data_IF_757359970096
#
_entry.id   IF_757359970096
#
_cell.length_a   1.000
_cell.length_b   1.000
_cell.length_c   1.000
_cell.angle_alpha   90.00
_cell.angle_beta   90.00
_cell.angle_gamma   90.00
#
_symmetry.space_group_name_H-M   'P 1'
#
loop_
_entity.id
_entity.type
_entity.pdbx_description
1 polymer ?
#
# COMPACT_ATOMS: atom_id res chain seq x y z
N UNK A 1 34.09 -0.27 -20.59
CA UNK A 1 33.04 0.05 -19.86
C UNK A 1 32.95 0.27 -18.33
N UNK A 2 32.31 1.06 -18.06
CA UNK A 2 32.89 2.30 -17.30
C UNK A 2 32.16 1.77 -15.72
N UNK A 3 32.96 2.02 -14.66
CA UNK A 3 32.46 1.31 -13.58
C UNK A 3 31.45 2.18 -12.69
N UNK A 4 30.53 2.52 -13.50
CA UNK A 4 29.24 3.24 -12.83
C UNK A 4 27.84 3.02 -13.68
N UNK A 5 28.01 1.94 -14.72
CA UNK A 5 27.07 1.12 -15.30
C UNK A 5 26.15 0.53 -14.45
N UNK A 6 24.68 0.97 -14.50
CA UNK A 6 23.51 0.71 -13.47
C UNK A 6 22.68 -0.36 -14.79
N UNK A 7 22.43 -0.98 -14.61
CA UNK A 7 21.44 -1.57 -15.76
C UNK A 7 20.02 -1.38 -15.52
N UNK A 8 18.96 -1.10 -15.78
CA UNK A 8 17.89 -1.01 -15.89
C UNK A 8 17.05 -2.04 -16.03
N UNK A 9 16.16 -2.79 -15.67
CA UNK A 9 15.13 -3.95 -16.39
C UNK A 9 13.51 -3.20 -15.73
N UNK A 10 12.58 -3.62 -17.19
CA UNK A 10 11.60 -3.16 -17.08
C UNK A 10 10.14 -4.52 -16.80
N UNK A 11 9.82 -4.71 -15.57
CA UNK A 11 8.68 -5.73 -15.25
C UNK A 11 7.22 -5.27 -15.84
N UNK A 12 6.57 -5.20 -16.57
CA UNK A 12 5.46 -4.85 -16.86
C UNK A 12 4.13 -5.87 -16.57
N UNK A 13 3.14 -5.86 -15.99
CA UNK A 13 2.09 -6.53 -15.86
C UNK A 13 0.70 -6.07 -16.69
N UNK A 14 0.95 -6.38 -18.28
CA UNK A 14 -0.02 -6.28 -18.95
C UNK A 14 -1.53 -6.52 -18.51
N UNK A 15 -1.98 -7.13 -17.63
CA UNK A 15 -3.08 -7.51 -17.46
C UNK A 15 -3.54 -6.12 -15.75
N UNK A 16 -3.09 -5.40 -15.49
CA UNK A 16 -2.70 -4.46 -14.78
C UNK A 16 -3.17 -3.26 -15.50
N UNK A 17 -3.89 -2.09 -14.80
CA UNK A 17 -4.04 -0.83 -15.53
C UNK A 17 -4.79 -0.91 -16.77
N UNK A 18 -6.51 -0.87 -17.15
CA UNK A 18 -6.86 -0.52 -18.38
C UNK A 18 -6.01 -0.42 -19.62
N UNK A 19 -5.46 -1.84 -19.73
CA UNK A 19 -4.33 -2.51 -20.64
C UNK A 19 -3.49 -1.42 -21.25
N UNK A 20 -3.19 -0.51 -20.48
CA UNK A 20 -1.55 0.48 -20.81
C UNK A 20 -0.88 -0.46 -20.35
N UNK A 21 -0.28 -1.51 -20.11
CA UNK A 21 0.89 -2.42 -19.82
C UNK A 21 1.12 -3.11 -21.11
N UNK A 22 0.32 -2.94 -22.13
CA UNK A 22 0.89 -3.49 -23.49
C UNK A 22 1.63 -2.27 -24.17
N UNK A 23 0.90 -1.24 -23.89
CA UNK A 23 1.60 0.09 -24.76
C UNK A 23 2.60 -0.01 -23.91
N UNK A 24 2.86 0.09 -22.74
CA UNK A 24 3.93 1.07 -22.34
C UNK A 24 4.91 -0.07 -22.33
N UNK A 25 4.74 -1.54 -22.46
CA UNK A 25 5.34 -2.71 -23.08
C UNK A 25 6.46 -1.98 -24.29
N UNK A 26 5.66 -1.73 -25.34
CA UNK A 26 6.11 -1.82 -26.40
C UNK A 26 6.88 -0.58 -26.55
N UNK A 27 6.94 0.93 -25.51
CA UNK A 27 7.65 1.85 -25.80
C UNK A 27 9.18 1.88 -25.14
N UNK A 28 8.66 1.16 -24.04
CA UNK A 28 10.05 0.94 -23.02
C UNK A 28 10.86 -0.18 -24.32
N UNK A 29 10.83 -1.06 -24.92
CA UNK A 29 11.15 -1.41 -26.01
C UNK A 29 11.87 -0.56 -27.23
N UNK A 30 11.32 -0.31 -27.50
CA UNK A 30 11.35 1.09 -28.61
C UNK A 30 13.11 1.79 -27.87
N UNK A 31 13.08 2.10 -26.32
CA UNK A 31 13.66 2.56 -25.80
C UNK A 31 15.11 2.15 -25.11
N UNK A 32 15.06 0.60 -24.95
CA UNK A 32 15.97 -0.20 -24.33
C UNK A 32 16.06 -1.32 -24.83
N UNK A 33 17.33 -1.98 -25.07
CA UNK A 33 17.13 -3.55 -25.31
C UNK A 33 15.73 -4.20 -24.54
N UNK A 34 15.46 -5.18 -26.19
CA UNK A 34 14.12 -5.98 -25.73
C UNK A 34 14.28 -7.01 -24.76
N UNK A 35 15.64 -7.18 -24.84
CA UNK A 35 15.85 -8.42 -23.40
C UNK A 35 15.90 -7.95 -21.81
N UNK A 36 15.77 -6.43 -22.08
CA UNK A 36 15.30 -5.46 -20.53
C UNK A 36 14.39 -5.70 -19.96
N UNK A 37 13.17 -6.10 -21.17
CA UNK A 37 11.99 -5.89 -21.15
C UNK A 37 10.87 -6.94 -21.18
N UNK A 38 9.88 -6.99 -19.50
CA UNK A 38 9.43 -8.39 -19.26
C UNK A 38 8.05 -7.68 -19.28
N UNK A 39 7.11 -8.59 -19.92
CA UNK A 39 5.66 -8.79 -19.83
C UNK A 39 5.57 -10.16 -18.55
N UNK A 40 5.25 -9.58 -17.87
CA UNK A 40 4.73 -10.36 -16.41
C UNK A 40 4.20 -11.48 -16.71
N UNK A 41 2.83 -11.52 -17.78
CA UNK A 41 1.84 -12.58 -17.92
C UNK A 41 2.21 -13.50 -19.00
N UNK A 42 3.55 -13.93 -19.37
CA UNK A 42 4.29 -13.78 -20.08
C UNK A 42 5.64 -15.14 -19.55
N UNK A 43 6.19 -14.32 -18.52
CA UNK A 43 7.47 -14.72 -17.93
C UNK A 43 6.82 -14.32 -15.79
N UNK A 44 7.31 -15.38 -15.73
CA UNK A 44 7.33 -14.63 -13.78
C UNK A 44 8.71 -14.16 -13.02
N UNK A 45 8.20 -13.16 -12.00
CA UNK A 45 9.35 -12.33 -11.95
C UNK A 45 10.38 -13.09 -11.68
N UNK A 46 10.34 -14.11 -11.02
CA UNK A 46 11.86 -15.36 -10.88
C UNK A 46 12.93 -14.66 -11.97
N UNK A 47 11.98 -15.88 -12.91
CA UNK A 47 12.71 -15.68 -14.06
C UNK A 47 13.28 -14.29 -14.92
N UNK A 48 12.57 -13.60 -15.18
CA UNK A 48 12.71 -12.42 -15.02
C UNK A 48 13.80 -11.62 -14.80
N UNK A 49 14.05 -11.99 -13.39
CA UNK A 49 15.09 -11.68 -12.60
C UNK A 49 16.61 -12.19 -12.07
N UNK A 50 16.58 -13.37 -13.25
CA UNK A 50 17.90 -14.33 -13.29
C UNK A 50 18.23 -13.12 -14.36
N UNK A 51 17.93 -12.28 -15.42
CA UNK A 51 18.73 -11.29 -15.88
C UNK A 51 19.88 -10.66 -14.95
N UNK A 52 19.64 -10.38 -13.77
CA UNK A 52 20.38 -9.81 -12.94
C UNK A 52 21.47 -10.54 -12.26
N UNK A 53 21.62 -12.21 -12.43
CA UNK A 53 22.45 -12.60 -11.73
C UNK A 53 23.78 -12.62 -12.96
N UNK A 54 23.21 -11.97 -14.54
CA UNK A 54 24.61 -11.62 -15.20
C UNK A 54 25.16 -10.19 -14.86
N UNK A 55 24.52 -9.56 -14.34
CA UNK A 55 24.88 -7.83 -14.18
C UNK A 55 25.97 -7.78 -13.18
N UNK A 56 27.04 -6.71 -13.32
CA UNK A 56 27.80 -6.45 -12.14
C UNK A 56 26.94 -6.63 -10.63
N UNK A 57 27.73 -7.12 -9.79
CA UNK A 57 26.94 -7.00 -8.35
C UNK A 57 26.24 -5.48 -7.87
N UNK A 58 25.16 -5.58 -7.38
CA UNK A 58 24.59 -4.66 -6.66
C UNK A 58 24.48 -3.22 -7.38
N UNK A 59 24.17 -3.71 -8.60
CA UNK A 59 24.11 -2.47 -9.82
C UNK A 59 22.24 -2.38 -10.29
N UNK A 60 21.69 -3.46 -10.94
CA UNK A 60 20.67 -3.58 -11.17
C UNK A 60 19.61 -3.03 -10.47
N UNK A 61 18.78 -1.91 -11.82
CA UNK A 61 17.46 -0.94 -10.90
C UNK A 61 16.06 -1.45 -11.92
N UNK A 62 15.48 -2.25 -11.09
CA UNK A 62 14.12 -2.72 -11.65
C UNK A 62 12.57 -2.04 -11.39
N UNK A 63 12.60 -1.34 -12.65
CA UNK A 63 10.79 -1.07 -12.92
C UNK A 63 9.63 -1.58 -12.83
N UNK A 64 8.82 -1.78 -11.87
CA UNK A 64 7.77 -2.69 -11.65
C UNK A 64 6.85 -1.81 -12.18
N UNK A 65 6.24 -2.38 -13.19
CA UNK A 65 4.77 -1.26 -14.02
C UNK A 65 3.73 -2.06 -13.71
N UNK A 66 2.73 -1.77 -12.55
CA UNK A 66 1.68 -2.88 -12.12
C UNK A 66 0.80 -1.92 -11.00
N UNK A 67 0.08 -2.60 -10.35
CA UNK A 67 -0.40 -2.40 -9.10
C UNK A 67 0.42 -2.60 -7.75
N UNK A 68 -0.34 -2.49 -6.48
CA UNK A 68 0.78 -2.95 -5.12
C UNK A 68 0.74 -4.96 -4.97
N UNK A 69 -0.66 -5.80 -5.00
CA UNK A 69 -0.07 -7.03 -5.67
C UNK A 69 0.84 -7.63 -6.93
N UNK A 70 1.24 -6.93 -7.90
CA UNK A 70 1.88 -6.96 -8.65
C UNK A 70 3.34 -6.22 -8.35
N UNK A 71 3.37 -5.40 -7.72
CA UNK A 71 5.32 -4.98 -6.74
C UNK A 71 5.50 -6.53 -5.61
N UNK A 72 4.29 -6.75 -4.84
CA UNK A 72 4.11 -8.13 -4.00
C UNK A 72 4.84 -9.26 -4.50
N UNK A 73 3.90 -9.54 -5.57
CA UNK A 73 4.86 -10.78 -6.95
C UNK A 73 6.33 -10.22 -6.74
N UNK A 74 6.67 -9.50 -7.57
CA UNK A 74 8.14 -9.18 -7.75
C UNK A 74 9.19 -9.51 -6.49
N UNK A 75 8.62 -8.56 -5.38
CA UNK A 75 9.30 -8.58 -4.16
C UNK A 75 9.57 -10.36 -3.59
N UNK A 76 8.23 -11.23 -3.68
CA UNK A 76 8.13 -12.20 -3.28
C UNK A 76 9.41 -13.11 -4.14
N UNK A 77 9.46 -12.96 -5.40
CA UNK A 77 10.35 -13.24 -6.37
C UNK A 77 12.46 -12.90 -5.81
N UNK A 78 12.42 -11.72 -5.62
CA UNK A 78 13.27 -11.00 -5.00
C UNK A 78 13.81 -11.84 -3.42
N UNK A 79 12.98 -12.56 -2.23
CA UNK A 79 13.30 -13.32 -1.85
C UNK A 79 14.03 -14.81 -1.90
N UNK A 80 13.35 -14.60 -3.16
CA UNK A 80 13.50 -16.48 -3.70
C UNK A 80 14.96 -16.19 -3.81
N UNK A 81 15.02 -15.35 -4.64
CA UNK A 81 16.74 -14.97 -4.92
C UNK A 81 17.65 -15.20 -4.12
N UNK A 82 17.30 -14.21 -2.59
CA UNK A 82 18.12 -14.68 -1.96
C UNK A 82 18.26 -15.82 -1.03
N UNK A 83 17.23 -16.26 -1.12
CA UNK A 83 16.70 -17.99 -0.39
C UNK A 83 17.63 -18.74 -1.22
N UNK A 84 18.28 -18.58 -2.75
CA UNK A 84 19.18 -19.46 -3.41
C UNK A 84 20.77 -18.69 -3.64
N UNK A 85 20.96 -18.11 -2.62
CA UNK A 85 22.24 -17.33 -2.39
C UNK A 85 22.67 -16.11 -3.55
N UNK A 86 21.72 -15.88 -4.22
CA UNK A 86 21.68 -14.73 -5.31
C UNK A 86 21.58 -13.05 -4.83
N UNK A 87 22.17 -12.63 -3.26
CA UNK A 87 22.40 -11.77 -2.85
C UNK A 87 22.42 -10.69 -2.90
N UNK A 88 23.96 -10.75 -3.80
CA UNK A 88 25.00 -9.46 -4.52
C UNK A 88 24.24 -9.26 -6.06
N UNK A 89 22.92 -9.74 -6.32
CA UNK A 89 21.94 -9.69 -7.65
C UNK A 89 21.03 -9.14 -7.52
N UNK A 90 20.44 -8.60 -5.84
CA UNK A 90 19.14 -8.13 -5.37
C UNK A 90 18.98 -6.90 -6.34
N UNK A 91 17.78 -6.67 -6.53
CA UNK A 91 17.82 -5.30 -7.87
C UNK A 91 17.03 -4.11 -6.49
N UNK A 92 17.22 -3.02 -6.91
CA UNK A 92 16.34 -1.86 -6.49
C UNK A 92 15.59 -1.79 -6.93
N UNK A 93 14.15 -1.49 -6.63
CA UNK A 93 12.79 -1.68 -6.74
C UNK A 93 12.03 -0.49 -6.98
N UNK A 94 11.95 -0.07 -8.20
CA UNK A 94 11.20 1.56 -8.77
C UNK A 94 9.42 0.76 -8.70
N UNK A 95 8.60 1.37 -8.41
CA UNK A 95 7.19 1.08 -8.89
C UNK A 95 6.68 2.21 -10.14
N UNK A 96 6.23 2.10 -10.93
CA UNK A 96 4.73 2.66 -11.99
C UNK A 96 3.49 2.08 -11.50
N UNK A 97 3.00 2.76 -10.89
CA UNK A 97 1.64 2.95 -10.45
C UNK A 97 0.16 2.71 -11.20
N UNK A 98 0.46 1.17 -11.77
CA UNK A 98 -0.86 1.18 -13.25
C UNK A 98 -2.57 0.70 -11.75
N UNK A 99 -2.61 0.20 -10.59
CA UNK A 99 -3.33 -0.28 -9.73
C UNK A 99 -4.27 1.43 -9.41
N UNK A 100 -5.60 0.70 -8.58
CA UNK A 100 -6.22 1.42 -7.80
C UNK A 100 -5.94 2.35 -6.97
N UNK A 101 -5.24 1.57 -5.83
CA UNK A 101 -4.53 1.90 -4.47
C UNK A 101 -3.48 2.09 -4.49
N UNK A 102 -2.60 1.79 -5.19
CA UNK A 102 -1.28 2.47 -5.42
C UNK A 102 -0.42 2.38 -3.67
N UNK A 103 -0.92 2.17 -2.54
CA UNK A 103 -0.30 2.73 -1.26
C UNK A 103 1.06 2.77 -1.17
N UNK A 104 1.93 1.67 -1.44
CA UNK A 104 3.03 1.63 -1.68
C UNK A 104 3.81 2.88 -2.82
N UNK A 105 3.54 2.93 -3.51
CA UNK A 105 3.84 4.04 -4.71
C UNK A 105 3.71 5.28 -4.22
N UNK A 106 2.56 5.36 -3.48
CA UNK A 106 2.27 6.77 -2.91
C UNK A 106 3.45 7.05 -1.55
N UNK A 107 3.41 5.89 -0.87
CA UNK A 107 4.83 5.74 0.10
C UNK A 107 6.20 6.20 -0.31
N UNK A 108 6.18 5.27 -1.34
CA UNK A 108 7.19 5.72 -2.29
C UNK A 108 7.60 6.61 -2.80
N UNK A 109 6.71 7.99 -3.46
CA UNK A 109 7.06 9.25 -4.03
C UNK A 109 6.51 9.24 -5.27
N UNK A 110 6.45 8.12 -5.98
CA UNK A 110 5.87 7.34 -7.30
C UNK A 110 4.20 7.94 -7.57
N UNK A 111 3.63 8.37 -6.95
CA UNK A 111 2.46 9.27 -7.09
C UNK A 111 1.62 8.12 -7.14
N UNK A 112 0.24 8.43 -6.86
CA UNK A 112 -1.61 7.57 -6.92
C UNK A 112 -1.82 6.84 -8.00
N UNK A 113 -1.05 7.33 -8.83
CA UNK A 113 -1.84 6.29 -10.87
C UNK A 113 -0.80 7.12 -11.47
N UNK A 114 -0.51 6.29 -12.82
CA UNK A 114 -0.38 6.63 -14.28
C UNK A 114 -1.19 6.54 -15.10
N UNK A 115 -1.67 7.32 -15.66
CA UNK A 115 -2.93 7.47 -17.21
C UNK A 115 -2.10 7.69 -18.35
N UNK A 116 -0.34 7.75 -18.23
CA UNK A 116 0.42 7.96 -19.52
C UNK A 116 0.64 9.79 -19.59
N UNK A 117 0.13 10.40 -18.61
CA UNK A 117 0.47 12.08 -18.52
C UNK A 117 2.29 12.34 -18.74
N UNK A 118 3.10 11.07 -18.19
CA UNK A 118 4.56 11.38 -18.20
C UNK A 118 4.95 10.53 -19.19
N UNK A 119 5.87 10.87 -20.24
CA UNK A 119 6.42 9.96 -21.16
C UNK A 119 7.87 9.09 -20.30
N UNK A 120 7.19 7.75 -21.14
CA UNK A 120 8.68 6.63 -20.92
C UNK A 120 9.96 7.31 -20.61
N UNK A 121 10.54 8.02 -21.17
CA UNK A 121 12.00 8.41 -21.12
C UNK A 121 12.14 9.27 -20.07
N UNK A 122 11.17 10.05 -19.43
CA UNK A 122 11.48 10.82 -18.22
C UNK A 122 11.03 9.55 -17.01
N UNK A 123 10.29 8.67 -17.46
CA UNK A 123 10.05 7.39 -16.39
C UNK A 123 11.41 6.82 -15.77
N UNK A 124 12.52 6.74 -16.98
CA UNK A 124 13.39 6.16 -17.02
C UNK A 124 14.30 6.83 -16.42
N UNK A 125 14.60 8.39 -16.72
CA UNK A 125 15.16 9.25 -15.91
C UNK A 125 15.17 9.18 -14.54
N UNK A 126 13.74 9.17 -14.09
CA UNK A 126 13.17 9.28 -12.57
C UNK A 126 13.81 8.10 -12.23
N UNK A 127 13.73 7.19 -12.63
CA UNK A 127 14.76 5.87 -11.83
C UNK A 127 15.59 5.59 -11.80
N UNK A 128 16.73 6.24 -12.74
CA UNK A 128 18.18 6.47 -12.59
C UNK A 128 18.75 7.37 -11.70
N UNK A 129 17.70 8.17 -11.32
CA UNK A 129 18.36 9.22 -10.38
C UNK A 129 17.47 9.13 -8.95
N UNK A 130 16.76 8.08 -8.30
CA UNK A 130 16.00 7.86 -7.30
C UNK A 130 16.98 7.31 -6.21
N UNK A 131 16.84 7.57 -5.30
CA UNK A 131 17.18 7.49 -4.16
C UNK A 131 16.60 6.13 -3.76
N UNK A 132 17.63 5.22 -3.04
CA UNK A 132 17.00 3.48 -2.40
C UNK A 132 16.91 4.27 -0.84
N UNK A 133 15.97 3.56 -0.42
CA UNK A 133 14.83 3.02 0.93
C UNK A 133 14.99 1.69 0.90
N UNK A 134 15.00 1.31 2.37
CA UNK A 134 14.70 -0.14 2.81
C UNK A 134 13.03 -0.10 3.09
N UNK A 135 12.75 -1.41 2.74
CA UNK A 135 10.99 -1.68 3.20
C UNK A 135 10.88 -3.36 3.79
N UNK A 136 10.49 -2.76 4.99
CA UNK A 136 10.41 -3.73 6.02
C UNK A 136 9.28 -4.64 5.24
N UNK A 137 9.53 -5.88 5.18
CA UNK A 137 8.97 -7.01 4.99
C UNK A 137 8.09 -7.93 6.05
N UNK A 138 7.06 -8.31 6.17
CA UNK A 138 6.42 -8.86 7.44
C UNK A 138 5.67 -10.36 6.76
N UNK A 139 5.71 -11.37 8.02
CA UNK A 139 5.14 -12.55 7.56
C UNK A 139 3.78 -12.79 8.33
N UNK A 140 2.77 -13.11 7.29
CA UNK A 140 1.82 -13.08 8.61
C UNK A 140 1.53 -14.83 8.44
N UNK A 141 1.47 -15.25 9.49
CA UNK A 141 1.38 -16.60 9.52
C UNK A 141 -0.31 -16.96 10.58
N UNK A 142 -0.96 -17.82 9.24
CA UNK A 142 -2.39 -17.94 10.14
C UNK A 142 -2.64 -19.22 10.73
N UNK A 143 -2.61 -19.68 11.84
CA UNK A 143 -2.44 -21.05 12.43
C UNK A 143 -4.04 -21.55 13.05
N UNK A 144 -4.87 -22.24 12.73
CA UNK A 144 -6.07 -22.49 12.74
C UNK A 144 -6.18 -23.50 13.77
N UNK A 145 -7.28 -22.69 14.98
CA UNK A 145 -7.88 -23.69 15.96
C UNK A 145 -8.42 -25.31 15.69
N UNK A 146 -8.08 -26.28 16.30
CA UNK A 146 -8.89 -27.32 16.12
C UNK A 146 -8.58 -28.58 14.83
N UNK A 147 -7.72 -28.02 14.18
CA UNK A 147 -7.13 -28.64 12.74
C UNK A 147 -5.60 -28.82 12.64
N UNK A 148 -5.28 -30.02 13.89
CA UNK A 148 -3.64 -30.06 14.22
C UNK A 148 -2.60 -30.38 12.94
N UNK A 149 -3.41 -30.87 11.85
CA UNK A 149 -2.68 -31.68 10.41
C UNK A 149 -2.75 -30.46 9.68
N UNK A 150 -3.46 -29.67 9.25
CA UNK A 150 -3.09 -28.41 8.37
C UNK A 150 -1.66 -27.67 8.70
N UNK A 151 -0.88 -27.35 7.31
CA UNK A 151 0.36 -26.64 7.87
C UNK A 151 -0.70 -24.69 7.82
N UNK A 152 0.17 -24.40 8.38
CA UNK A 152 0.00 -22.75 8.58
C UNK A 152 -0.44 -22.13 7.24
N UNK A 153 -0.99 -20.96 7.11
CA UNK A 153 -1.09 -20.16 6.07
C UNK A 153 -0.09 -19.06 5.76
N UNK A 154 1.05 -19.34 5.56
CA UNK A 154 2.02 -18.64 5.55
C UNK A 154 1.90 -16.89 4.17
N UNK A 155 1.70 -16.24 4.55
CA UNK A 155 1.81 -14.94 3.25
C UNK A 155 2.74 -13.71 3.45
N UNK A 156 3.23 -13.07 2.49
CA UNK A 156 3.70 -12.20 2.67
C UNK A 156 3.62 -10.49 2.85
N UNK A 157 3.29 -9.79 3.55
CA UNK A 157 3.06 -8.12 4.02
C UNK A 157 3.73 -7.28 4.00
N UNK A 158 3.45 -6.13 2.31
CA UNK A 158 4.20 -5.24 2.38
C UNK A 158 3.71 -4.25 2.35
N UNK A 159 2.28 -4.17 3.04
CA UNK A 159 1.79 -2.59 3.30
C UNK A 159 0.68 -2.56 4.28
N UNK A 160 -0.01 -3.68 4.44
CA UNK A 160 -0.96 -4.17 6.06
C UNK A 160 -1.93 -4.87 6.12
N UNK A 161 -2.03 -5.35 6.81
CA UNK A 161 -3.20 -6.31 7.43
C UNK A 161 -4.38 -5.64 7.99
N UNK A 162 -5.14 -6.63 7.66
CA UNK A 162 -6.60 -5.69 8.94
C UNK A 162 -7.82 -7.29 8.85
N UNK A 163 -8.44 -7.11 9.85
CA UNK A 163 -9.31 -7.20 10.29
C UNK A 163 -10.52 -6.90 10.68
N UNK A 164 -11.93 -7.12 10.02
CA UNK A 164 -13.33 -6.17 10.45
C UNK A 164 -13.59 -6.00 9.12
N UNK A 165 -13.76 -4.29 9.31
CA UNK A 165 -14.94 -3.41 8.24
C UNK A 165 -13.81 -3.12 7.25
N UNK A 166 -12.75 -3.03 7.11
CA UNK A 166 -11.68 -2.66 6.07
C UNK A 166 -11.54 -4.04 5.34
N UNK A 167 -11.38 -5.37 5.69
CA UNK A 167 -10.80 -6.36 5.03
C UNK A 167 -12.41 -7.01 4.48
N UNK A 168 -13.44 -6.44 5.12
CA UNK A 168 -14.97 -7.10 4.66
C UNK A 168 -15.21 -5.90 3.14
N UNK A 169 -15.05 -4.74 3.28
CA UNK A 169 -15.09 -4.05 2.37
C UNK A 169 -14.05 -4.63 0.51
N UNK A 170 -12.91 -4.57 1.28
CA UNK A 170 -11.98 -5.52 0.18
C UNK A 170 -12.87 -7.13 -0.28
N UNK A 171 -13.15 -8.23 0.70
CA UNK A 171 -14.11 -8.84 0.52
C UNK A 171 -14.82 -8.40 -0.64
N UNK A 172 -16.11 -7.58 0.04
CA UNK A 172 -16.80 -7.44 -1.18
C UNK A 172 -16.43 -6.58 -2.35
N UNK A 173 -15.47 -5.83 -2.77
CA UNK A 173 -14.92 -5.56 -3.92
C UNK A 173 -14.41 -6.25 -4.56
N UNK A 174 -14.02 -7.74 -3.99
CA UNK A 174 -13.07 -8.46 -4.62
C UNK A 174 -14.48 -9.78 -5.31
N UNK A 175 -15.49 -9.58 -4.33
CA UNK A 175 -16.43 -10.35 -4.95
C UNK A 175 -17.72 -9.62 -6.45
N UNK A 176 -17.62 -8.23 -6.33
CA UNK A 176 -18.41 -7.98 -6.84
C UNK A 176 -17.15 -7.68 -8.33
N UNK A 177 -16.33 -7.36 -8.66
CA UNK A 177 -15.26 -6.95 -9.35
C UNK A 177 -15.30 -8.88 -10.06
N UNK A 178 -15.22 -9.99 -9.43
CA UNK A 178 -15.40 -11.42 -10.50
C UNK A 178 -16.83 -11.37 -10.94
N UNK A 179 -17.82 -10.97 -10.21
CA UNK A 179 -18.88 -10.89 -10.88
C UNK A 179 -19.56 -9.76 -12.19
N UNK A 180 -18.85 -8.64 -11.96
CA UNK A 180 -19.07 -7.74 -12.83
C UNK A 180 -18.06 -6.78 -13.25
N UNK A 181 -16.58 -7.44 -14.33
CA UNK A 181 -15.64 -6.88 -14.02
C UNK A 181 -15.83 -5.61 -15.25
N UNK A 182 -16.81 -5.33 -15.96
CA UNK A 182 -16.77 -4.20 -16.78
C UNK A 182 -17.14 -2.83 -15.79
N UNK A 183 -17.37 -2.79 -14.63
CA UNK A 183 -17.62 -1.76 -13.99
C UNK A 183 -16.48 -1.21 -13.08
N UNK A 184 -15.41 -1.80 -12.95
CA UNK A 184 -14.26 -1.91 -12.55
C UNK A 184 -13.20 -1.22 -13.65
N UNK A 185 -13.56 -1.35 -14.70
CA UNK A 185 -12.53 -0.30 -15.27
C UNK A 185 -11.54 1.25 -15.44
N UNK A 186 -12.11 1.96 -14.26
CA UNK A 186 -12.00 3.59 -13.97
C UNK A 186 -11.63 3.46 -12.27
N UNK A 187 -9.89 3.49 -12.30
CA UNK A 187 -9.74 3.98 -11.17
C UNK A 187 -10.25 4.46 -9.92
N UNK A 188 -11.28 6.20 -10.80
CA UNK A 188 -12.01 7.08 -9.87
C UNK A 188 -13.47 6.08 -9.41
N UNK A 189 -13.60 5.46 -10.44
CA UNK A 189 -15.26 4.49 -9.91
C UNK A 189 -14.65 3.22 -8.64
N UNK A 190 -13.71 2.60 -9.26
CA UNK A 190 -13.23 1.77 -8.23
C UNK A 190 -13.12 2.66 -6.66
N UNK A 191 -12.36 3.51 -6.53
CA UNK A 191 -12.14 4.51 -5.34
C UNK A 191 -13.31 4.89 -4.98
N UNK A 192 -14.38 5.53 -5.80
CA UNK A 192 -15.73 5.78 -5.15
C UNK A 192 -16.35 4.84 -4.97
N UNK A 193 -16.64 3.50 -5.68
CA UNK A 193 -17.20 2.43 -4.93
C UNK A 193 -16.53 1.98 -3.56
N UNK A 194 -15.52 1.79 -3.53
CA UNK A 194 -14.64 1.57 -2.14
C UNK A 194 -15.43 2.46 -0.96
N UNK A 195 -15.77 3.81 -1.12
CA UNK A 195 -16.23 5.04 -0.19
C UNK A 195 -17.76 4.94 -0.42
N UNK A 196 -18.17 4.60 -1.05
CA UNK A 196 -19.76 3.66 -1.17
C UNK A 196 -20.04 2.85 0.05
N UNK A 197 -19.02 1.19 -0.12
CA UNK A 197 -18.90 0.37 0.99
C UNK A 197 -19.02 0.52 2.74
N UNK A 198 -18.33 2.00 2.35
CA UNK A 198 -18.04 2.59 3.87
C UNK A 198 -19.15 3.14 4.15
N UNK A 199 -20.07 4.00 3.46
CA UNK A 199 -20.99 4.92 4.05
C UNK A 199 -22.21 4.02 3.92
N UNK A 200 -22.75 2.83 3.35
CA UNK A 200 -23.59 2.30 3.51
C UNK A 200 -23.40 1.57 4.95
N UNK A 201 -24.53 1.65 5.49
CA UNK A 201 -24.90 1.08 6.91
C UNK A 201 -24.87 -0.73 7.24
N UNK A 202 -23.73 -0.90 6.05
CA UNK A 202 -23.61 -2.74 6.44
C UNK A 202 -23.49 -2.86 7.72
N UNK A 203 -24.23 -2.55 8.81
CA UNK A 203 -24.59 -3.30 10.03
C UNK A 203 -23.85 -4.98 9.89
N UNK A 204 -22.61 -4.99 10.05
CA UNK A 204 -22.44 -6.68 9.63
C UNK A 204 -22.40 -6.87 11.16
N UNK A 205 -23.23 -7.73 11.65
CA UNK A 205 -23.73 -8.14 12.57
C UNK A 205 -21.78 -9.02 12.80
N UNK A 206 -21.66 -9.44 12.13
CA UNK A 206 -19.92 -10.41 12.00
C UNK A 206 -18.98 -9.57 12.68
N UNK A 207 -18.68 -7.92 12.57
CA UNK A 207 -17.79 -7.55 12.82
C UNK A 207 -17.96 -6.73 14.28
N UNK A 208 -19.21 -6.71 14.75
CA UNK A 208 -19.48 -6.29 16.45
C UNK A 208 -18.61 -6.51 17.56
N UNK A 209 -18.26 -5.91 18.49
CA UNK A 209 -17.73 -6.68 20.05
C UNK A 209 -16.16 -7.60 19.64
N UNK A 210 -15.44 -6.71 18.62
CA UNK A 210 -14.50 -7.35 18.43
C UNK A 210 -13.65 -7.44 19.52
N UNK A 211 -13.70 -6.75 20.95
CA UNK A 211 -13.07 -6.95 21.72
C UNK A 211 -13.67 -8.71 22.75
N UNK A 212 -14.45 -8.89 22.28
CA UNK A 212 -15.06 -10.20 22.78
C UNK A 212 -14.52 -11.66 21.58
N UNK A 213 -14.42 -11.30 20.56
CA UNK A 213 -14.41 -11.71 19.92
C UNK A 213 -12.50 -12.14 19.14
N UNK A 214 -11.67 -11.05 19.84
CA UNK A 214 -10.46 -11.19 19.52
C UNK A 214 -9.63 -11.02 20.89
N UNK A 215 -8.24 -11.34 20.98
CA UNK A 215 -6.94 -10.85 22.07
C UNK A 215 -6.15 -10.32 21.10
N UNK A 216 -5.43 -9.34 21.31
CA UNK A 216 -4.79 -8.48 20.51
C UNK A 216 -3.29 -8.55 21.29
N UNK A 217 -2.28 -8.93 21.20
CA UNK A 217 -0.93 -8.87 21.93
C UNK A 217 0.13 -8.21 21.07
N UNK A 218 0.44 -7.15 21.15
CA UNK A 218 1.69 -6.58 20.78
C UNK A 218 2.83 -6.71 21.75
N UNK A 219 4.19 -6.91 21.08
CA UNK A 219 5.60 -7.62 22.12
C UNK A 219 5.18 -8.53 22.88
N UNK A 220 4.16 -9.27 22.74
CA UNK A 220 3.99 -9.80 23.86
C UNK A 220 3.11 -9.51 24.92
N UNK A 221 2.56 -8.14 25.10
CA UNK A 221 1.65 -7.63 26.02
C UNK A 221 0.40 -7.50 25.53
N UNK A 222 -0.40 -8.22 26.16
CA UNK A 222 -1.80 -7.60 25.86
C UNK A 222 -2.36 -6.71 26.03
N UNK A 223 -3.21 -6.18 25.12
CA UNK A 223 -3.84 -4.85 24.47
C UNK A 223 -4.88 -4.93 25.07
N UNK A 224 -5.41 -4.06 26.23
CA UNK A 224 -7.23 -3.86 26.20
C UNK A 224 -7.98 -3.23 24.60
N UNK A 225 -8.79 -3.94 24.65
CA UNK A 225 -9.70 -3.06 23.21
C UNK A 225 -10.79 -2.43 23.47
N UNK A 226 -10.77 -1.18 23.23
CA UNK A 226 -12.32 -0.80 23.34
C UNK A 226 -13.02 -1.27 22.11
N UNK A 227 -14.51 -0.83 22.84
CA UNK A 227 -15.58 -1.12 21.84
C UNK A 227 -15.35 -1.02 20.32
N UNK A 228 -13.88 -1.61 19.38
CA UNK A 228 -13.76 -2.10 17.93
C UNK A 228 -14.61 -2.75 17.41
N UNK A 229 -14.64 -2.63 15.70
CA UNK A 229 -15.46 -3.72 14.99
C UNK A 229 -13.82 -4.03 14.19
N UNK A 230 -12.86 -3.21 14.13
CA UNK A 230 -11.96 -3.85 13.51
C UNK A 230 -10.54 -3.49 14.02
N UNK A 231 -9.64 -3.77 13.46
CA UNK A 231 -7.82 -3.84 13.59
C UNK A 231 -7.03 -3.66 12.33
N UNK A 232 -6.58 -2.81 12.25
CA UNK A 232 -5.90 -2.47 10.95
C UNK A 232 -3.90 -2.46 11.58
N UNK A 233 -3.08 -3.16 11.17
CA UNK A 233 -1.60 -3.51 11.24
C UNK A 233 -0.97 -3.04 9.91
N UNK A 234 -0.31 -1.57 10.35
CA UNK A 234 0.44 -0.95 9.23
C UNK A 234 1.73 -1.08 9.42
N UNK A 235 2.31 -1.17 7.60
CA UNK A 235 3.74 -1.35 7.49
C UNK A 235 4.05 -0.13 6.61
N UNK A 236 3.16 0.79 6.39
CA UNK A 236 3.36 1.76 5.49
C UNK A 236 2.74 3.40 5.47
N UNK A 237 2.99 4.06 5.35
CA UNK A 237 2.19 5.59 5.65
C UNK A 237 1.01 6.07 4.80
N UNK A 238 0.70 4.56 4.25
CA UNK A 238 -0.60 5.29 3.10
C UNK A 238 -1.42 3.65 3.48
N UNK A 239 -2.72 3.79 3.70
CA UNK A 239 -3.66 3.31 3.47
C UNK A 239 -4.91 3.31 3.12
N UNK A 240 -5.81 2.00 2.38
CA UNK A 240 -7.38 2.34 1.59
C UNK A 240 -7.15 2.87 0.39
N UNK A 241 -5.96 3.42 -0.46
CA UNK A 241 -6.24 3.48 -1.65
C UNK A 241 -5.72 5.40 -1.67
N UNK A 242 -4.66 5.90 -1.09
CA UNK A 242 -4.12 7.27 -0.71
C UNK A 242 -4.55 7.73 0.82
N UNK A 243 -5.24 7.18 1.41
CA UNK A 243 -5.57 8.02 2.58
C UNK A 243 -4.06 7.73 3.73
N UNK A 244 -3.60 8.93 4.15
CA UNK A 244 -2.59 9.13 5.52
C UNK A 244 -3.57 9.22 6.71
N UNK A 245 -3.26 8.24 7.37
CA UNK A 245 -3.42 8.41 9.24
C UNK A 245 -3.31 9.42 9.64
N UNK A 246 -4.15 9.97 10.60
CA UNK A 246 -3.64 10.78 11.91
C UNK A 246 -3.65 12.70 10.55
N UNK A 247 -4.28 12.63 9.42
CA UNK A 247 -4.82 13.89 8.87
C UNK A 247 -5.74 14.33 9.21
N UNK A 248 -6.61 13.80 9.67
CA UNK A 248 -7.99 13.87 9.99
C UNK A 248 -8.46 14.74 11.28
N UNK A 249 -9.37 15.13 11.62
CA UNK A 249 -9.75 15.95 12.79
C UNK A 249 -9.72 14.99 14.13
N UNK A 250 -9.15 15.56 14.69
CA UNK A 250 -9.53 14.87 16.58
C UNK A 250 -7.93 15.35 17.24
N UNK A 251 -7.75 14.56 18.29
CA UNK A 251 -6.37 14.69 18.88
C UNK A 251 -4.80 15.11 18.29
N UNK A 252 -4.09 15.56 19.20
CA UNK A 252 -2.61 15.66 18.53
C UNK A 252 -2.02 14.75 17.48
N UNK A 253 -1.91 14.99 16.68
CA UNK A 253 -1.19 14.13 15.06
C UNK A 253 -0.07 13.03 15.71
N UNK A 254 -0.22 11.75 15.50
CA UNK A 254 0.72 10.93 15.54
C UNK A 254 1.61 10.53 14.40
N UNK A 255 2.93 10.46 14.16
CA UNK A 255 3.70 10.62 13.29
C UNK A 255 3.50 9.47 12.25
N UNK A 256 2.85 9.82 10.84
CA UNK A 256 2.93 8.32 10.15
C UNK A 256 4.01 7.13 10.26
N UNK A 257 2.85 5.75 9.77
CA UNK A 257 3.90 4.49 9.95
C UNK A 257 5.23 4.45 8.93
N UNK A 258 6.41 4.21 9.62
CA UNK A 258 7.57 3.76 8.60
C UNK A 258 8.15 3.13 8.03
N UNK A 259 8.16 2.80 6.75
CA UNK A 259 8.56 1.79 6.01
C UNK A 259 9.81 0.75 6.27
N UNK A 260 10.71 1.50 7.34
CA UNK A 260 12.01 1.16 7.45
C UNK A 260 12.72 1.37 8.69
N UNK A 261 11.87 1.27 9.54
CA UNK A 261 12.08 0.65 11.31
C UNK A 261 11.95 -0.30 12.22
N UNK A 262 11.47 -1.04 11.14
CA UNK A 262 11.64 -2.68 11.89
C UNK A 262 10.14 -2.80 12.68
N UNK A 263 9.24 -1.55 12.74
CA UNK A 263 7.57 -1.49 13.75
C UNK A 263 6.63 -2.06 12.79
N UNK A 264 5.47 -1.97 13.62
CA UNK A 264 3.93 -2.23 12.92
C UNK A 264 3.30 -1.43 13.71
N UNK A 265 2.80 -0.29 12.95
CA UNK A 265 1.61 0.57 13.77
C UNK A 265 0.87 -0.32 14.03
N UNK A 266 -0.23 -0.40 15.10
CA UNK A 266 -1.81 -0.55 15.10
C UNK A 266 -2.66 -0.03 15.42
N UNK A 267 -3.79 0.19 14.78
CA UNK A 267 -4.99 0.73 15.05
C UNK A 267 -6.35 0.25 14.94
N UNK A 268 -7.32 0.72 15.50
CA UNK A 268 -8.40 0.31 15.47
C UNK A 268 -9.45 0.99 14.72
N UNK A 269 -10.87 0.28 14.51
CA UNK A 269 -11.32 1.09 13.39
C UNK A 269 -13.20 1.19 14.26
N UNK A 270 -13.93 1.72 14.73
CA UNK A 270 -15.43 1.52 14.82
C UNK A 270 -16.18 0.72 13.78
N UNK A 271 -15.93 1.18 13.00
CA UNK A 271 -17.06 0.29 11.60
C UNK A 271 -16.76 0.83 10.27
N UNK A 272 -17.12 0.23 9.17
CA UNK A 272 -17.23 0.89 7.75
C UNK A 272 -17.33 2.61 7.86
N UNK A 273 -18.59 2.93 8.51
CA UNK A 273 -18.52 4.39 8.13
C UNK A 273 -17.23 4.93 8.64
N UNK A 274 -16.94 4.48 9.96
CA UNK A 274 -15.40 5.67 10.95
C UNK A 274 -14.32 5.17 9.30
N UNK A 275 -14.26 3.76 8.76
CA UNK A 275 -13.19 4.03 7.84
C UNK A 275 -13.33 5.39 7.07
N UNK A 276 -14.63 5.13 6.32
CA UNK A 276 -15.23 6.07 5.41
C UNK A 276 -14.75 7.66 5.67
N UNK A 277 -14.98 7.76 6.93
CA UNK A 277 -15.03 9.55 7.79
C UNK A 277 -12.86 9.31 7.82
N UNK A 278 -12.34 8.73 8.15
CA UNK A 278 -10.85 8.32 7.76
C UNK A 278 -10.31 9.30 6.41
N UNK A 279 -10.82 8.02 5.88
CA UNK A 279 -10.49 8.09 4.51
C UNK A 279 -10.75 9.77 3.68
N UNK A 280 -11.92 10.13 4.17
CA UNK A 280 -12.09 11.96 3.75
C UNK A 280 -11.56 12.60 4.93
N UNK A 281 -10.98 12.64 5.69
CA UNK A 281 -10.44 13.39 6.75
C UNK A 281 -10.81 13.94 8.01
N UNK A 282 -12.41 13.47 8.20
CA UNK A 282 -13.34 13.74 9.08
C UNK A 282 -13.25 12.64 10.39
N UNK A 283 -12.51 11.90 10.56
CA UNK A 283 -11.87 11.78 11.91
C UNK A 283 -10.90 10.41 11.38
N UNK A 284 -10.04 10.55 12.64
CA UNK A 284 -8.44 9.48 12.98
C UNK A 284 -9.05 8.24 13.57
N UNK A 285 -8.30 7.45 13.42
CA UNK A 285 -8.44 5.73 13.47
C UNK A 285 -7.69 5.85 15.47
N UNK A 286 -8.31 4.95 16.03
CA UNK A 286 -7.96 4.66 17.21
C UNK A 286 -6.27 3.83 17.69
N UNK A 287 -5.26 4.63 18.41
CA UNK A 287 -4.46 4.26 18.30
C UNK A 287 -4.39 3.12 19.42
N UNK A 288 -3.74 1.92 19.08
CA UNK A 288 -3.79 0.60 19.97
C UNK A 288 -1.83 0.60 20.43
N UNK A 289 -1.18 0.87 19.54
CA UNK A 289 0.21 1.25 19.76
C UNK A 289 1.09 0.33 18.68
N UNK A 290 2.42 0.53 18.98
CA UNK A 290 3.38 0.17 17.48
C UNK A 290 4.24 -0.85 18.40
N UNK A 291 4.46 -2.05 17.17
CA UNK A 291 5.04 -3.40 18.13
C UNK A 291 6.23 -3.69 16.84
N UNK A 292 7.47 -4.44 17.55
CA UNK A 292 7.98 -5.34 16.42
C UNK A 292 7.21 -7.30 16.05
N UNK A 293 6.24 -7.15 16.62
CA UNK A 293 5.25 -8.38 16.98
C UNK A 293 4.07 -8.30 17.14
N UNK A 294 2.99 -8.51 16.20
CA UNK A 294 1.65 -8.49 16.85
C UNK A 294 1.21 -9.82 16.62
N UNK A 295 0.55 -9.52 17.62
CA UNK A 295 -0.54 -11.54 17.76
C UNK A 295 -2.34 -11.41 17.51
N UNK A 296 -3.05 -11.57 17.31
CA UNK A 296 -4.09 -11.65 16.97
C UNK A 296 -4.72 -13.20 17.14
N UNK A 297 -5.44 -13.18 18.16
CA UNK A 297 -6.10 -14.35 18.66
C UNK A 297 -7.81 -14.41 18.38
N UNK A 298 -8.38 -15.22 16.87
CA UNK A 298 -9.57 -15.07 17.15
C UNK A 298 -10.44 -16.15 17.93
N UNK A 299 -11.05 -16.00 18.32
CA UNK A 299 -11.71 -17.21 19.84
C UNK A 299 -12.67 -17.60 18.99
N UNK A 300 -13.68 -16.91 18.63
CA UNK A 300 -15.38 -17.33 18.09
C UNK A 300 -15.50 -16.82 16.39
N UNK A 301 -16.07 -17.43 16.20
CA UNK A 301 -16.56 -16.90 14.66
C UNK A 301 -15.83 -16.50 13.58
N UNK A 302 -16.98 -16.43 12.59
CA UNK A 302 -15.84 -16.08 11.49
C UNK A 302 -15.53 -14.46 11.29
N UNK A 303 -14.48 -14.43 10.91
CA UNK A 303 -14.21 -12.56 10.30
C UNK A 303 -13.38 -12.56 9.92
N UNK A 304 -14.28 -11.43 8.39
CA UNK A 304 -13.41 -11.12 7.44
C UNK A 304 -11.73 -10.76 7.78
N UNK A 305 -11.40 -11.45 6.91
CA UNK A 305 -9.15 -10.73 7.12
C UNK A 305 -8.80 -10.05 5.58
N UNK A 306 -7.82 -9.87 5.32
CA UNK A 306 -7.17 -9.44 4.07
C UNK A 306 -5.38 -8.97 4.61
N UNK A 307 -4.87 -9.20 3.56
CA UNK A 307 -3.81 -8.61 3.39
C UNK A 307 -3.21 -8.10 1.85
N UNK A 308 -2.20 -6.74 1.96
CA UNK A 308 -2.44 -6.26 0.92
C UNK A 308 -3.32 -6.16 -0.56
N UNK A 309 -4.55 -6.24 0.26
CA UNK A 309 -5.77 -5.76 -0.32
C UNK A 309 -6.27 -7.36 -1.29
N UNK A 310 -5.74 -8.43 -0.56
CA UNK A 310 -6.36 -10.01 -1.13
C UNK A 310 -7.11 -10.76 0.40
N UNK A 311 -8.56 -10.39 0.46
CA UNK A 311 -9.55 -10.82 0.97
C UNK A 311 -9.62 -12.15 1.60
N UNK A 312 -9.89 -12.57 2.32
CA UNK A 312 -10.69 -14.03 2.85
C UNK A 312 -11.81 -13.87 3.88
N UNK A 313 -12.57 -15.00 4.31
CA UNK A 313 -13.49 -15.07 5.58
C UNK A 313 -12.78 -15.90 6.33
N UNK A 314 -12.13 -16.06 7.70
CA UNK A 314 -11.49 -16.67 8.39
C UNK A 314 -12.45 -17.27 9.68
N UNK A 315 -12.08 -18.80 9.82
CA UNK A 315 -12.63 -18.95 11.44
C UNK A 315 -11.55 -19.16 12.71
N UNK A 316 -11.88 -19.31 13.77
CA UNK A 316 -10.86 -19.25 15.00
C UNK A 316 -9.85 -19.75 14.45
N UNK A 317 -8.62 -18.70 14.97
CA UNK A 317 -7.23 -18.89 14.02
C UNK A 317 -6.11 -18.24 15.53
N UNK A 318 -4.78 -17.95 15.26
CA UNK A 318 -3.92 -17.39 15.75
C UNK A 318 -3.04 -16.92 14.61
N UNK A 319 -3.62 -15.26 14.33
CA UNK A 319 -2.53 -14.64 13.34
C UNK A 319 -1.11 -13.87 13.77
N UNK A 320 -0.01 -14.90 13.27
CA UNK A 320 1.27 -13.57 13.69
C UNK A 320 1.84 -13.21 13.43
N UNK A 321 2.04 -11.96 12.92
CA UNK A 321 3.07 -11.27 11.86
C UNK A 321 4.34 -10.88 12.93
N UNK A 322 5.59 -11.13 11.98
CA UNK A 322 6.77 -10.46 12.62
C UNK A 322 7.24 -10.33 11.39
N UNK A 323 8.51 -9.57 11.05
CA UNK A 323 9.86 -9.33 10.61
C UNK A 323 9.86 -10.57 9.93
N UNK A 324 10.28 -10.16 8.17
CA UNK A 324 10.40 -11.04 7.57
C UNK A 324 11.74 -10.91 6.81
N UNK A 325 12.01 -10.13 6.20
CA UNK A 325 13.15 -9.62 5.31
C UNK A 325 12.82 -8.00 5.11
N UNK A 326 13.85 -7.43 4.86
CA UNK A 326 14.08 -5.96 3.74
C UNK A 326 14.01 -6.23 2.50
N UNK A 327 13.19 -5.36 1.31
CA UNK A 327 13.48 -5.20 0.08
C UNK A 327 14.44 -3.72 -0.46
N UNK A 328 14.95 -3.61 -1.19
CA UNK A 328 15.64 -2.23 -1.63
C UNK A 328 14.88 -1.44 -2.11
N UNK A 329 14.01 -0.87 -2.22
CA UNK A 329 13.00 0.00 -2.73
C UNK A 329 13.99 1.63 -3.17
N UNK A 330 13.18 1.67 -4.35
CA UNK A 330 13.93 3.41 -5.01
C UNK A 330 12.79 4.25 -4.42
N UNK A 331 13.07 5.29 -4.45
CA UNK A 331 12.11 6.76 -3.25
C UNK A 331 12.69 7.56 -4.45
N UNK A 332 11.46 8.78 -4.74
CA UNK A 332 11.29 9.69 -5.74
C UNK A 332 10.28 10.75 -5.23
N UNK A 333 11.61 11.61 -5.02
CA UNK A 333 10.37 12.79 -4.89
C UNK A 333 10.23 13.74 -6.15
N UNK A 334 9.25 13.37 -6.60
CA UNK A 334 8.62 13.98 -8.02
C UNK A 334 7.63 15.43 -7.11
N UNK A 335 7.76 16.14 -8.07
CA UNK A 335 6.78 17.84 -7.38
C UNK A 335 5.32 16.59 -7.06
N UNK A 336 4.63 16.97 -6.25
CA UNK A 336 3.56 16.28 -6.03
C UNK A 336 2.67 17.62 -6.69
N UNK A 337 1.75 17.40 -7.41
CA UNK A 337 0.40 18.25 -8.43
C UNK A 337 -0.46 17.81 -6.92
N UNK A 338 -0.52 18.93 -6.01
CA UNK A 338 -1.82 18.71 -4.99
C UNK A 338 -3.35 18.85 -5.48
N UNK A 339 -3.39 18.16 -6.69
CA UNK A 339 -5.02 18.27 -7.50
C UNK A 339 -6.36 17.87 -6.49
N UNK A 340 -6.18 18.37 -5.29
CA UNK A 340 -7.01 18.48 -4.63
C UNK A 340 -7.26 20.21 -3.69
N UNK A 341 -6.40 21.02 -4.08
CA UNK A 341 -7.37 22.73 -3.99
C UNK A 341 -8.06 23.29 -5.18
N UNK A 342 -9.18 22.58 -4.97
CA UNK A 342 -10.55 23.14 -5.54
C UNK A 342 -11.62 23.98 -4.74
N UNK A 343 -11.28 24.72 -3.76
CA UNK A 343 -11.56 25.93 -3.19
C UNK A 343 -12.10 26.92 -3.17
N UNK A 344 -13.57 27.11 -4.44
CA UNK A 344 -13.83 27.74 -4.70
C UNK A 344 -14.76 29.15 -3.57
N UNK A 345 -14.11 29.42 -2.42
CA UNK A 345 -14.57 30.09 -1.90
C UNK A 345 -13.89 31.38 -0.70
N UNK A 346 -13.38 32.15 -1.24
CA UNK A 346 -12.81 33.55 -0.23
C UNK A 346 -12.72 34.74 -1.13
N UNK A 347 -13.98 34.94 -2.21
CA UNK A 347 -14.42 36.34 -2.51
C UNK A 347 -14.41 37.34 -1.30
N UNK A 348 -14.57 37.88 -0.66
CA UNK A 348 -14.93 38.78 0.40
C UNK A 348 -14.14 40.15 0.87
N UNK A 349 -14.37 41.09 -0.16
CA UNK A 349 -14.67 42.03 0.31
C UNK A 349 -13.17 43.18 1.10
N UNK A 350 -11.81 43.31 0.40
CA UNK A 350 -11.37 44.62 1.16
C UNK A 350 -12.06 46.12 0.99
N UNK A 351 -12.41 46.15 2.16
CA UNK A 351 -13.05 47.54 2.40
C UNK A 351 -11.90 48.82 2.35
N UNK A 352 -11.55 50.03 1.42
CA UNK A 352 -10.43 50.71 1.69
C UNK A 352 -10.64 51.60 3.15
N UNK A 353 -9.44 51.65 4.01
CA UNK A 353 -9.50 52.49 5.50
C UNK A 353 -9.48 54.16 4.90
N UNK A 354 -9.93 54.76 5.20
CA UNK A 354 -9.88 56.18 5.10
C UNK A 354 -8.73 57.16 6.07
N UNK A 355 -8.15 57.85 6.23
CA UNK A 355 -6.85 58.28 6.23
C UNK A 355 -6.71 59.37 7.48
N UNK A 356 -5.92 59.25 8.25
CA UNK A 356 -5.90 59.64 9.90
C UNK A 356 -5.40 60.88 9.58
N UNK A 357 -5.83 62.12 9.54
CA UNK A 357 -5.04 62.88 9.36
C UNK A 357 -4.10 63.86 11.00
N UNK A 358 -3.16 64.10 10.80
CA UNK A 358 -2.53 64.74 11.53
C UNK A 358 -2.33 66.05 12.25
N UNK A 359 -2.95 66.20 12.99
CA UNK A 359 -2.38 67.40 13.57
C UNK A 359 -1.14 67.74 13.96
N UNK A 360 -0.19 68.99 14.15
CA UNK A 360 0.97 69.05 14.19
C UNK A 360 0.99 70.32 15.33
N UNK A 361 1.32 69.93 16.79
CA UNK A 361 1.57 70.70 17.76
C UNK A 361 3.36 71.49 16.78
N UNK A 362 3.54 72.82 17.21
CA UNK A 362 4.55 73.82 17.29
C UNK A 362 5.59 73.46 16.01
#
# INVERSE_FOLDING_TARGET
MGRNWTPLIVLANTRSGNNMGEVLVSEFKGLLNPLQVFDLSKTSPFKALQLCSILPPNSAKVLVCGGDGTVGWVLDAVDEMKIKGQENFIPQVAVLPLGTGNDLANTLGWGAGYAGEVPVEQILRNVMEADSTKLDRWKVQVTNKGYSLRKPKVMSMNNYFSVGPDALMALNFHTHREKTPSLFSSRLVNKAVYLFYGTKDCLVQECKDLDKKVELELDGEKISLPNLEGIVVLNIGYWGGGCRLWEGMGDEPYPLSRHDDGLLEVVGVYGSFHCAQIQVKLANPVRLGQAHTVRLILKSSRMPMQVDGEPWAQGPCTVTITHKTHALMLYHIGEQTDDDDDDPSSDSDQEPKEPVTRDVEM
#
